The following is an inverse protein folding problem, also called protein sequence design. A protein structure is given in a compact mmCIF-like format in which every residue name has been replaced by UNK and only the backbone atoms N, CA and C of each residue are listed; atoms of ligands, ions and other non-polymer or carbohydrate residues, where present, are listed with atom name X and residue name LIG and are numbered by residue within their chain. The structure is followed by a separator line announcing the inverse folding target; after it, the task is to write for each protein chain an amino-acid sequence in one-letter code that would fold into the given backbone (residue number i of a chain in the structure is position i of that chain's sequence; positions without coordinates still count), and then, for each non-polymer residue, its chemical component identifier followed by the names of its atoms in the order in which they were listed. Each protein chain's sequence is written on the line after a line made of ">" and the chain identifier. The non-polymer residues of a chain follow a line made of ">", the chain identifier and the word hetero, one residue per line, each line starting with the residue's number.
data_IF_357470268277
#
_entry.id   IF_357470268277
#
_cell.length_a   1.000
_cell.length_b   1.000
_cell.length_c   1.000
_cell.angle_alpha   90.00
_cell.angle_beta   90.00
_cell.angle_gamma   90.00
#
_symmetry.space_group_name_H-M   'P 1'
#
loop_
_entity.id
_entity.type
_entity.pdbx_description
1 polymer ?
#
# COMPACT_ATOMS: atom_id res chain seq x y z
N UNK A 1 -9.09 -4.09 3.83
CA UNK A 1 -8.43 -5.34 3.82
C UNK A 1 -10.27 -5.93 3.12
N UNK A 2 -11.28 -5.91 3.55
CA UNK A 2 -12.79 -6.31 2.94
C UNK A 2 -13.16 -5.43 1.55
N UNK A 3 -12.29 -4.26 1.27
CA UNK A 3 -12.45 -3.16 -0.04
C UNK A 3 -11.82 -4.33 -1.03
N UNK A 4 -10.30 -4.76 -0.87
CA UNK A 4 -8.95 -5.15 -1.44
C UNK A 4 -10.15 -6.33 -1.63
N UNK A 5 -10.59 -7.40 -1.08
CA UNK A 5 -11.18 -8.41 -1.14
C UNK A 5 -12.44 -8.65 -1.94
N UNK A 6 -13.21 -7.49 -2.34
CA UNK A 6 -14.46 -7.29 -3.38
C UNK A 6 -13.77 -7.20 -4.12
N UNK A 7 -12.75 -5.97 -4.47
CA UNK A 7 -12.37 -5.32 -5.34
C UNK A 7 -11.82 -6.80 -6.44
N UNK A 8 -10.95 -7.50 -5.43
CA UNK A 8 -10.48 -8.55 -6.30
C UNK A 8 -11.30 -9.66 -6.94
N UNK A 9 -12.54 -10.12 -6.81
CA UNK A 9 -13.62 -10.99 -6.32
C UNK A 9 -14.43 -9.84 -7.76
N UNK A 10 -14.28 -8.80 -7.89
CA UNK A 10 -15.31 -8.49 -9.14
C UNK A 10 -14.33 -8.10 -10.26
N UNK A 11 -13.12 -8.58 -10.05
CA UNK A 11 -12.17 -9.17 -11.20
C UNK A 11 -11.68 -10.37 -11.63
N UNK A 12 -12.83 -10.75 -10.97
CA UNK A 12 -12.00 -12.54 -11.12
C UNK A 12 -10.95 -13.72 -10.52
N UNK A 13 -9.95 -12.30 -9.86
CA UNK A 13 -8.99 -12.82 -8.66
C UNK A 13 -9.63 -13.17 -7.80
N UNK A 14 -9.78 -14.34 -7.00
CA UNK A 14 -10.33 -14.63 -5.83
C UNK A 14 -8.92 -14.15 -4.87
N UNK A 15 -9.50 -13.51 -4.02
CA UNK A 15 -8.62 -13.82 -2.34
C UNK A 15 -8.65 -15.02 -1.83
N UNK A 16 -7.33 -15.88 -1.31
CA UNK A 16 -7.44 -17.13 -0.55
C UNK A 16 -6.74 -16.30 0.78
N UNK A 17 -7.14 -17.16 1.72
CA UNK A 17 -6.35 -16.70 3.20
C UNK A 17 -4.76 -17.10 2.47
N UNK A 18 -4.49 -17.56 2.07
CA UNK A 18 -3.03 -17.64 1.66
C UNK A 18 -2.13 -16.48 0.83
N UNK A 19 -3.59 -15.73 0.34
CA UNK A 19 -2.91 -14.10 -0.10
C UNK A 19 -3.17 -13.06 0.48
N UNK A 20 -3.34 -13.16 1.73
CA UNK A 20 -3.14 -12.36 2.48
C UNK A 20 -2.31 -12.41 3.64
N UNK A 21 -1.18 -11.54 3.65
CA UNK A 21 0.20 -11.84 5.05
C UNK A 21 0.04 -11.16 6.19
N UNK A 22 -0.09 -11.39 7.20
CA UNK A 22 -0.23 -9.76 8.39
C UNK A 22 0.97 -9.58 8.73
N UNK A 23 1.25 -8.03 8.43
CA UNK A 23 2.71 -7.29 8.91
C UNK A 23 2.09 -6.57 9.69
N UNK A 24 3.10 -6.04 10.71
CA UNK A 24 2.65 -4.92 11.84
C UNK A 24 3.34 -3.45 10.86
N UNK A 25 3.27 -3.19 9.64
CA UNK A 25 3.59 -1.93 9.17
C UNK A 25 5.11 -1.58 8.74
N UNK A 26 5.71 -2.16 9.87
CA UNK A 26 7.53 -1.82 10.06
C UNK A 26 8.25 -2.38 8.45
N UNK A 27 9.33 -1.68 8.31
CA UNK A 27 10.63 -2.20 7.49
C UNK A 27 10.69 -3.63 7.38
N UNK A 28 10.77 -4.08 8.86
CA UNK A 28 10.85 -5.49 8.84
C UNK A 28 10.35 -6.40 8.82
N UNK A 29 8.87 -6.42 9.38
CA UNK A 29 7.63 -7.39 8.41
C UNK A 29 8.02 -7.36 6.97
N UNK A 30 8.19 -6.48 6.67
CA UNK A 30 8.21 -6.22 4.71
C UNK A 30 9.28 -7.42 4.67
N UNK A 31 10.66 -7.14 5.26
CA UNK A 31 11.86 -8.84 5.15
C UNK A 31 11.37 -9.75 5.33
N UNK A 32 10.32 -9.92 6.74
CA UNK A 32 9.44 -11.42 6.78
C UNK A 32 8.86 -11.81 5.76
N UNK A 33 7.82 -10.82 5.04
CA UNK A 33 7.05 -11.51 4.42
C UNK A 33 7.69 -11.53 2.97
N UNK A 34 8.45 -10.65 2.72
CA UNK A 34 9.37 -11.11 1.10
C UNK A 34 10.11 -12.80 1.24
N UNK A 35 10.82 -12.99 2.55
CA UNK A 35 11.15 -14.21 2.58
C UNK A 35 10.40 -15.39 2.44
N UNK A 36 9.20 -15.16 3.24
CA UNK A 36 7.85 -16.30 3.17
C UNK A 36 7.60 -16.14 1.71
N UNK A 37 7.06 -15.14 1.04
CA UNK A 37 6.99 -14.98 -0.32
C UNK A 37 8.05 -15.66 -1.17
N UNK A 38 9.32 -15.68 -1.04
CA UNK A 38 10.53 -16.41 -1.77
C UNK A 38 10.09 -17.98 -1.75
N UNK A 39 10.12 -18.44 -0.79
CA UNK A 39 10.04 -19.88 -0.25
C UNK A 39 8.49 -20.53 -0.77
N UNK A 40 7.36 -19.71 -1.23
CA UNK A 40 6.29 -20.15 -1.87
C UNK A 40 6.39 -20.80 -3.10
N UNK A 41 6.39 -21.99 -3.55
CA UNK A 41 6.27 -22.66 -4.70
C UNK A 41 5.56 -21.81 -5.61
N UNK A 42 4.20 -21.28 -5.79
CA UNK A 42 3.82 -20.33 -6.66
C UNK A 42 3.50 -19.05 -5.97
N UNK A 43 4.17 -18.51 -6.36
CA UNK A 43 4.67 -16.59 -6.16
C UNK A 43 3.81 -15.51 -6.43
N UNK A 44 3.05 -14.78 -5.94
CA UNK A 44 2.07 -13.86 -6.16
C UNK A 44 3.17 -13.20 -7.66
N UNK A 45 2.51 -12.51 -8.49
CA UNK A 45 3.11 -11.83 -9.51
C UNK A 45 2.80 -10.35 -9.31
N UNK A 46 2.05 -9.69 -8.71
CA UNK A 46 1.95 -8.18 -7.87
C UNK A 46 1.35 -8.78 -6.20
N UNK A 47 2.13 -7.35 -5.41
CA UNK A 47 1.74 -7.07 -3.59
C UNK A 47 1.93 -6.18 -4.23
N UNK A 48 -0.13 -5.73 -3.02
CA UNK A 48 -0.33 -4.76 -2.66
C UNK A 48 1.05 -4.72 -1.06
N UNK A 49 0.80 -3.81 -0.73
CA UNK A 49 1.65 -3.70 1.32
C UNK A 49 0.77 -2.58 1.69
N UNK A 50 0.51 -2.47 2.51
CA UNK A 50 -0.49 -1.83 3.45
C UNK A 50 0.33 -0.62 4.01
N UNK A 51 1.13 -0.30 3.56
CA UNK A 51 2.03 0.89 3.36
C UNK A 51 3.58 0.79 2.85
N UNK A 52 4.42 1.79 2.53
CA UNK A 52 5.37 2.49 1.96
C UNK A 52 6.58 1.72 2.45
N UNK A 53 6.47 1.62 3.81
CA UNK A 53 7.82 0.95 4.55
C UNK A 53 8.01 -0.42 4.42
N UNK A 54 6.71 -1.23 4.84
CA UNK A 54 6.41 -2.77 4.26
C UNK A 54 6.67 -3.33 3.18
N UNK A 55 6.55 -2.37 1.67
CA UNK A 55 6.74 -1.90 0.35
C UNK A 55 8.46 -2.48 0.22
N UNK A 56 9.06 -1.18 0.45
CA UNK A 56 10.32 -1.05 0.49
C UNK A 56 10.94 -2.07 0.83
N UNK A 57 10.63 -2.72 2.05
CA UNK A 57 11.13 -3.92 2.82
C UNK A 57 11.06 -4.87 2.21
N UNK A 58 9.99 -5.38 1.08
CA UNK A 58 9.95 -6.09 0.63
C UNK A 58 10.54 -6.04 -0.71
N UNK A 59 10.80 -4.83 -1.57
CA UNK A 59 11.73 -4.54 -2.56
C UNK A 59 13.02 -4.84 -2.78
N UNK A 60 13.63 -4.47 -1.07
CA UNK A 60 15.08 -4.91 -1.02
C UNK A 60 15.32 -6.46 -0.62
N UNK A 61 14.84 -7.37 0.00
CA UNK A 61 14.91 -8.90 0.12
C UNK A 61 14.55 -9.54 -1.76
N UNK A 62 13.51 -8.97 -1.92
CA UNK A 62 13.17 -9.40 -3.46
C UNK A 62 14.34 -8.98 -4.43
N UNK A 63 15.03 -8.09 -4.45
CA UNK A 63 15.80 -7.93 -5.53
C UNK A 63 17.37 -8.29 -4.99
N UNK A 64 17.69 -8.58 -3.47
CA UNK A 64 18.82 -9.21 -3.12
C UNK A 64 18.82 -10.34 -3.28
N UNK A 65 17.64 -11.03 -3.69
CA UNK A 65 17.58 -12.12 -4.18
C UNK A 65 17.31 -12.15 -5.98
N UNK A 66 17.44 -11.97 -6.74
CA UNK A 66 17.73 -11.64 -8.06
C UNK A 66 16.07 -11.69 -8.60
N UNK A 67 14.93 -11.56 -7.77
CA UNK A 67 13.59 -11.08 -8.17
C UNK A 67 13.20 -9.67 -8.78
N UNK A 68 13.39 -9.63 -9.95
CA UNK A 68 12.97 -8.45 -10.78
C UNK A 68 11.35 -7.84 -10.63
N UNK A 69 11.87 -6.78 -10.13
CA UNK A 69 10.41 -5.68 -10.10
C UNK A 69 10.82 -4.42 -11.34
N UNK A 70 9.81 -4.64 -12.05
CA UNK A 70 8.48 -5.00 -11.74
C UNK A 70 7.71 -6.12 -12.39
N UNK A 71 9.13 -6.97 -12.91
CA UNK A 71 8.71 -7.51 -14.27
C UNK A 71 8.40 -9.28 -13.94
N UNK A 72 8.97 -9.40 -12.57
CA UNK A 72 8.60 -11.09 -11.93
C UNK A 72 7.37 -10.90 -11.12
N UNK A 73 7.39 -9.62 -9.86
CA UNK A 73 6.53 -9.28 -9.50
C UNK A 73 6.30 -7.56 -9.25
N UNK A 74 5.01 -7.22 -9.57
CA UNK A 74 4.94 -5.80 -9.13
C UNK A 74 4.60 -5.72 -7.66
N UNK A 75 4.97 -4.21 -7.19
CA UNK A 75 4.59 -4.16 -5.73
C UNK A 75 4.34 -2.56 -5.91
N UNK A 76 3.01 -2.39 -5.01
CA UNK A 76 2.60 -1.39 -4.97
C UNK A 76 2.03 -0.52 -3.66
N UNK A 77 2.17 0.03 -2.77
CA UNK A 77 2.46 0.68 -1.62
C UNK A 77 1.38 1.99 -1.41
N UNK A 78 1.74 2.53 0.20
CA UNK A 78 0.32 3.33 0.65
C UNK A 78 0.87 3.91 1.44
N UNK A 79 0.59 5.35 0.98
CA UNK A 79 1.21 6.84 1.71
C UNK A 79 2.56 7.99 1.17
N UNK A 80 2.62 7.53 -0.05
CA UNK A 80 3.91 7.95 -0.55
C UNK A 80 4.61 8.79 0.18
N UNK A 81 5.36 8.04 1.05
CA UNK A 81 6.57 8.80 2.02
C UNK A 81 7.51 8.98 0.91
N UNK A 82 8.46 10.04 1.44
CA UNK A 82 9.40 10.74 0.79
C UNK A 82 11.06 9.21 0.10
N UNK A 83 10.73 8.59 0.55
CA UNK A 83 11.71 7.18 0.34
C UNK A 83 11.60 6.22 -0.70
N UNK A 84 9.85 6.60 -0.84
CA UNK A 84 9.19 5.85 -1.95
C UNK A 84 9.65 6.31 -3.47
N UNK A 85 10.25 7.45 -3.58
CA UNK A 85 10.42 7.96 -5.10
C UNK A 85 11.62 7.99 -4.93
N UNK A 86 12.89 7.82 -3.88
CA UNK A 86 14.29 7.62 -4.13
C UNK A 86 14.58 5.66 -4.14
N UNK A 87 14.03 4.96 -3.79
CA UNK A 87 14.20 3.49 -3.87
C UNK A 87 14.33 3.27 -5.46
N UNK A 88 15.05 2.19 -5.80
CA UNK A 88 15.01 1.49 -6.83
C UNK A 88 14.90 0.15 -6.93
N UNK A 89 13.54 -0.25 -7.62
CA UNK A 89 12.81 1.11 -8.31
C UNK A 89 11.50 1.85 -7.41
N UNK A 90 11.30 3.23 -8.01
CA UNK A 90 10.80 3.88 -7.67
C UNK A 90 9.17 3.16 -7.12
N UNK A 91 9.00 3.22 -5.88
CA UNK A 91 7.47 2.90 -5.89
C UNK A 91 6.52 3.43 -6.04
N UNK A 92 5.27 2.76 -6.63
CA UNK A 92 4.36 3.19 -7.42
C UNK A 92 3.67 3.09 -5.61
N UNK A 93 2.67 4.05 -5.37
CA UNK A 93 2.14 4.16 -4.34
C UNK A 93 0.78 4.74 -4.31
N UNK A 94 0.02 5.15 -3.11
CA UNK A 94 -0.99 6.22 -3.35
C UNK A 94 -0.67 6.81 -1.57
N UNK A 95 -0.83 8.11 -2.48
CA UNK A 95 -0.54 9.58 -1.75
C UNK A 95 -1.88 10.21 -1.36
N UNK A 96 -1.91 9.45 0.65
CA UNK A 96 -2.87 10.53 1.21
C UNK A 96 -2.77 12.00 1.15
N UNK A 97 -3.87 12.97 0.87
CA UNK A 97 -4.20 14.26 0.95
C UNK A 97 -3.39 14.76 2.91
N UNK A 98 -2.47 13.98 3.23
CA UNK A 98 -2.27 14.36 4.88
C UNK A 98 -2.24 15.87 5.41
N UNK A 99 -2.22 17.17 4.13
CA UNK A 99 -2.32 18.02 4.75
C UNK A 99 -3.94 18.54 4.91
N UNK A 100 -4.49 18.56 4.44
CA UNK A 100 -6.16 18.26 4.15
C UNK A 100 -6.83 17.60 5.26
N UNK A 101 -5.89 16.17 5.69
CA UNK A 101 -6.48 15.70 6.29
C UNK A 101 -6.21 16.13 7.78
N UNK A 102 -5.19 16.81 7.93
CA UNK A 102 -4.79 17.52 9.55
C UNK A 102 -5.64 18.72 9.75
N UNK A 103 -5.52 20.01 8.48
CA UNK A 103 -6.65 20.86 8.51
C UNK A 103 -8.03 20.42 8.97
N UNK A 104 -8.49 19.29 8.60
CA UNK A 104 -10.31 18.92 8.55
C UNK A 104 -10.31 18.40 9.76
N UNK A 105 -9.46 17.88 10.39
CA UNK A 105 -9.17 16.97 11.53
C UNK A 105 -9.29 18.08 12.69
N UNK A 106 -8.64 18.96 12.78
CA UNK A 106 -8.31 19.92 13.24
C UNK A 106 -9.35 21.33 13.33
N UNK A 107 -10.59 21.77 12.37
CA UNK A 107 -11.37 22.00 12.19
C UNK A 107 -12.67 21.48 13.08
N UNK A 108 -12.60 20.38 12.86
CA UNK A 108 -13.51 19.54 13.29
C UNK A 108 -13.26 19.43 15.01
N UNK A 109 -12.44 19.17 15.01
CA UNK A 109 -11.59 19.16 17.03
C UNK A 109 -11.91 20.64 17.32
N UNK A 110 -12.05 21.52 16.97
CA UNK A 110 -11.80 23.23 17.21
C UNK A 110 -13.57 23.28 17.45
N UNK A 111 -14.52 22.66 16.35
CA UNK A 111 -16.29 23.16 16.42
C UNK A 111 -16.67 22.26 17.43
N UNK A 112 -15.88 20.86 17.70
CA UNK A 112 -16.67 20.00 18.50
C UNK A 112 -15.92 20.67 20.41
N UNK A 113 -15.04 21.41 20.61
CA UNK A 113 -14.65 22.38 21.89
C UNK A 113 -15.23 23.39 21.83
N UNK A 114 -15.88 24.03 21.08
CA UNK A 114 -17.05 25.13 20.51
C UNK A 114 -18.31 25.03 20.89
N UNK A 115 -18.35 23.12 20.93
CA UNK A 115 -19.82 23.01 21.26
C UNK A 115 -20.74 23.40 19.88
N UNK A 116 -20.52 23.86 19.25
CA UNK A 116 -21.20 24.14 17.81
C UNK A 116 -22.07 22.62 17.17
N UNK A 117 -22.84 23.20 16.56
CA UNK A 117 -23.84 21.97 15.77
C UNK A 117 -22.87 21.42 14.72
N UNK A 118 -22.49 19.82 14.59
CA UNK A 118 -21.22 19.35 13.94
C UNK A 118 -22.50 18.36 13.08
N UNK A 119 -23.26 18.99 11.80
CA UNK A 119 -23.71 18.48 10.82
C UNK A 119 -23.28 17.10 9.78
N UNK A 120 -21.61 17.33 9.83
CA UNK A 120 -21.23 15.86 9.48
C UNK A 120 -20.31 15.62 10.41
N UNK A 121 -20.46 14.05 10.73
CA UNK A 121 -19.69 13.82 11.61
C UNK A 121 -18.14 13.02 10.42
N UNK A 122 -18.17 12.35 9.60
CA UNK A 122 -17.96 11.73 8.65
C UNK A 122 -17.14 12.54 6.89
N UNK A 123 -15.81 13.05 7.02
CA UNK A 123 -15.07 13.75 6.15
C UNK A 123 -14.62 12.80 5.12
N UNK A 124 -14.73 12.30 3.89
CA UNK A 124 -14.63 11.85 2.75
C UNK A 124 -13.61 12.50 1.81
N UNK A 125 -11.76 12.33 2.37
CA UNK A 125 -11.05 12.91 1.45
C UNK A 125 -10.36 12.10 0.63
N UNK A 126 -9.77 12.45 -0.87
CA UNK A 126 -9.41 11.94 -1.68
C UNK A 126 -8.01 11.56 -1.91
N UNK A 127 -7.27 10.92 -2.45
CA UNK A 127 -6.29 11.24 -2.85
C UNK A 127 -5.49 10.64 -3.76
N UNK A 128 -4.35 10.30 -4.19
CA UNK A 128 -4.35 9.62 -5.84
C UNK A 128 -3.57 8.61 -6.18
N UNK A 129 -3.22 8.11 -6.56
CA UNK A 129 -2.37 7.34 -7.23
C UNK A 129 -0.80 7.50 -7.84
N UNK A 130 0.41 7.81 -7.43
CA UNK A 130 1.37 8.18 -7.51
C UNK A 130 2.29 6.43 -8.25
N UNK A 131 2.42 6.71 -10.04
CA UNK A 131 2.02 5.37 -10.69
C UNK A 131 4.14 6.13 -10.63
N UNK A 132 4.93 5.07 -10.52
CA UNK A 132 6.46 4.97 -10.44
C UNK A 132 6.81 4.16 -11.51
N UNK A 133 7.60 3.12 -11.10
CA UNK A 133 8.59 1.57 -11.37
C UNK A 133 8.87 0.75 -11.27
N UNK A 134 7.78 0.69 -9.59
CA UNK A 134 7.63 -0.95 -8.93
C UNK A 134 6.85 -1.57 -9.21
N UNK A 135 5.28 -1.05 -10.27
CA UNK A 135 4.48 -1.99 -11.22
C UNK A 135 4.24 -1.47 -12.36
N UNK A 136 3.91 -2.91 -12.86
CA UNK A 136 3.67 -2.59 -14.28
C UNK A 136 1.92 -3.34 -15.16
N UNK A 137 1.14 -2.56 -16.18
CA UNK A 137 0.60 -3.51 -16.40
C UNK A 137 0.72 -4.90 -16.84
N UNK A 138 0.20 -6.19 -16.44
CA UNK A 138 0.80 -7.53 -17.50
C UNK A 138 -0.50 -7.15 -18.03
N UNK A 139 0.38 -6.94 -19.33
CA UNK A 139 -0.73 -7.75 -21.25
C UNK A 139 -0.96 -8.85 -20.45
N UNK A 140 -2.31 -9.30 -20.54
CA UNK A 140 -2.91 -10.65 -20.72
C UNK A 140 -2.72 -11.39 -22.21
#
# INVERSE_FOLDING_TARGET
>A
LLVFENKMRQYNYPVTKKSIIEGDFSLESGYKIARHILSMKDRPTAIFAANDEMAIGIIKVLREHRVNIPTDISVVGFDNIKLAEIIEPGLTTYSQPNYEIGEKAMELLIDIIDKKAIERKNIILNGKLIERKSAISQKM
#
